data_IF_520512075384
#
_entry.id   IF_520512075384
#
_cell.length_a   1.000
_cell.length_b   1.000
_cell.length_c   1.000
_cell.angle_alpha   90.00
_cell.angle_beta   90.00
_cell.angle_gamma   90.00
#
_symmetry.space_group_name_H-M   'P 1'
#
loop_
_entity.id
_entity.type
_entity.pdbx_description
1 polymer ?
#
# COMPACT_ATOMS: atom_id res chain seq x y z
N UNK A 1 -54.94 8.89 -38.25
CA UNK A 1 -54.95 7.55 -39.50
C UNK A 1 -54.54 6.48 -39.21
N UNK A 2 -55.48 5.87 -38.34
CA UNK A 2 -55.60 4.89 -38.99
C UNK A 2 -55.05 3.52 -38.61
N UNK A 3 -55.30 2.23 -37.29
CA UNK A 3 -55.07 1.24 -37.07
C UNK A 3 -55.68 0.69 -38.35
N UNK A 4 -55.82 -0.87 -38.30
CA UNK A 4 -55.53 -2.41 -37.18
C UNK A 4 -55.07 -3.65 -38.10
N UNK A 5 -54.88 -4.29 -37.08
CA UNK A 5 -54.74 -6.10 -36.99
C UNK A 5 -55.40 -6.94 -38.23
N UNK A 6 -55.15 -8.63 -38.40
CA UNK A 6 -55.67 -8.92 -37.01
C UNK A 6 -54.87 -10.33 -36.72
N UNK A 7 -55.64 -11.18 -36.14
CA UNK A 7 -55.76 -11.95 -35.26
C UNK A 7 -55.89 -13.55 -36.44
N UNK A 8 -55.49 -14.61 -36.50
CA UNK A 8 -55.94 -15.81 -36.45
C UNK A 8 -55.39 -16.98 -35.27
N UNK A 9 -56.60 -17.75 -34.70
CA UNK A 9 -56.56 -18.90 -33.90
C UNK A 9 -57.05 -20.33 -34.73
N UNK A 10 -56.94 -21.21 -33.71
CA UNK A 10 -57.10 -22.89 -33.92
C UNK A 10 -56.17 -23.68 -34.97
N UNK A 11 -56.12 -24.70 -34.28
CA UNK A 11 -56.67 -25.95 -33.98
C UNK A 11 -56.24 -26.90 -32.96
N UNK A 12 -56.78 -27.59 -31.97
CA UNK A 12 -56.77 -28.24 -31.10
C UNK A 12 -56.87 -29.71 -32.07
N UNK A 13 -56.45 -31.16 -31.82
CA UNK A 13 -57.39 -32.29 -31.55
C UNK A 13 -56.17 -33.28 -31.12
N UNK A 14 -56.68 -34.68 -30.29
CA UNK A 14 -56.09 -35.52 -29.47
C UNK A 14 -55.96 -36.77 -29.55
N UNK A 15 -55.23 -37.09 -28.62
CA UNK A 15 -55.10 -38.51 -28.37
C UNK A 15 -53.95 -39.87 -29.31
N UNK A 16 -53.18 -40.42 -28.09
CA UNK A 16 -53.14 -41.77 -27.74
C UNK A 16 -52.01 -42.17 -26.67
N UNK A 17 -52.62 -42.70 -25.82
CA UNK A 17 -51.84 -43.65 -24.75
C UNK A 17 -51.52 -44.27 -25.38
N UNK A 18 -49.97 -44.87 -25.16
CA UNK A 18 -49.09 -46.20 -25.07
C UNK A 18 -48.34 -46.39 -23.85
N UNK A 19 -48.77 -46.84 -22.51
CA UNK A 19 -47.72 -47.37 -21.66
C UNK A 19 -46.54 -48.59 -22.79
N UNK A 20 -45.45 -47.72 -21.93
CA UNK A 20 -44.29 -48.97 -21.77
C UNK A 20 -43.42 -48.77 -20.69
N UNK A 21 -43.84 -50.05 -19.72
CA UNK A 21 -42.69 -50.04 -18.95
C UNK A 21 -41.61 -50.64 -19.56
N UNK A 22 -40.20 -49.44 -18.89
CA UNK A 22 -39.11 -49.29 -19.34
C UNK A 22 -37.96 -49.54 -18.10
N UNK A 23 -37.99 -50.86 -17.79
CA UNK A 23 -36.53 -50.94 -16.43
C UNK A 23 -35.29 -49.98 -17.07
N UNK A 24 -35.29 -49.11 -16.22
CA UNK A 24 -34.16 -48.09 -16.33
C UNK A 24 -33.31 -48.53 -15.23
N UNK A 25 -31.66 -49.39 -15.32
CA UNK A 25 -30.61 -49.13 -14.62
C UNK A 25 -30.35 -48.00 -13.45
N UNK A 26 -30.21 -48.02 -11.98
CA UNK A 26 -29.92 -46.73 -11.46
C UNK A 26 -27.98 -46.30 -11.78
N UNK A 27 -28.24 -45.84 -12.49
CA UNK A 27 -26.66 -44.88 -12.93
C UNK A 27 -26.50 -44.27 -11.33
N UNK A 28 -25.72 -44.50 -10.61
CA UNK A 28 -25.29 -43.65 -9.73
C UNK A 28 -24.58 -42.94 -10.21
N UNK A 29 -24.82 -41.74 -10.32
CA UNK A 29 -24.32 -40.36 -10.40
C UNK A 29 -23.09 -40.46 -9.49
N UNK A 30 -21.83 -40.32 -9.63
CA UNK A 30 -20.77 -39.16 -8.72
C UNK A 30 -20.85 -38.31 -8.91
N UNK A 31 -21.59 -37.46 -7.99
CA UNK A 31 -21.32 -35.90 -8.27
C UNK A 31 -19.95 -35.46 -7.44
N UNK A 32 -19.33 -35.32 -8.75
CA UNK A 32 -17.97 -34.44 -8.48
C UNK A 32 -18.30 -32.95 -8.08
N UNK A 33 -18.45 -32.77 -6.62
CA UNK A 33 -18.15 -31.53 -5.90
C UNK A 33 -16.80 -30.65 -6.41
N UNK A 34 -17.20 -29.45 -6.74
CA UNK A 34 -16.19 -29.01 -7.21
C UNK A 34 -15.30 -28.55 -6.47
N UNK A 35 -14.12 -28.57 -6.56
CA UNK A 35 -12.87 -29.13 -5.56
C UNK A 35 -12.97 -27.00 -5.27
N UNK A 36 -13.48 -26.39 -5.02
CA UNK A 36 -13.41 -24.40 -4.79
C UNK A 36 -11.79 -24.61 -3.91
N UNK A 37 -10.81 -24.56 -5.12
CA UNK A 37 -9.43 -23.99 -4.12
C UNK A 37 -9.97 -22.76 -3.73
N UNK A 38 -9.83 -22.64 -2.68
CA UNK A 38 -9.65 -21.34 -1.67
C UNK A 38 -8.64 -20.75 -1.84
N UNK A 39 -8.77 -19.35 -2.56
CA UNK A 39 -7.86 -19.04 -2.94
C UNK A 39 -7.03 -18.23 -1.97
N UNK A 40 -5.95 -18.49 -1.49
CA UNK A 40 -5.19 -18.40 -0.40
C UNK A 40 -4.93 -16.75 -0.14
N UNK A 41 -5.08 -16.24 0.45
CA UNK A 41 -5.62 -14.66 1.20
C UNK A 41 -4.23 -14.61 1.22
N UNK A 42 -4.09 -13.16 0.24
CA UNK A 42 -2.57 -12.72 -0.20
C UNK A 42 -1.34 -12.78 0.97
N UNK A 43 -0.26 -13.45 0.54
CA UNK A 43 0.27 -13.87 2.00
C UNK A 43 1.02 -12.60 2.19
N UNK A 44 1.40 -11.77 3.00
CA UNK A 44 1.99 -10.40 3.42
C UNK A 44 3.49 -10.63 3.18
N UNK A 45 4.34 -10.05 2.22
CA UNK A 45 5.88 -10.09 1.60
C UNK A 45 6.54 -9.61 2.86
N UNK A 46 7.92 -9.88 3.35
CA UNK A 46 8.63 -9.30 4.59
C UNK A 46 10.01 -9.22 3.82
N UNK A 47 10.57 -8.29 4.46
CA UNK A 47 11.66 -7.05 4.06
C UNK A 47 12.88 -8.32 4.48
N UNK A 48 12.72 -9.44 4.24
CA UNK A 48 13.82 -10.99 4.53
C UNK A 48 15.15 -10.58 4.11
N UNK A 49 15.68 -10.42 3.36
CA UNK A 49 16.53 -10.22 2.55
C UNK A 49 17.68 -9.17 3.37
N UNK A 50 17.07 -8.46 3.78
CA UNK A 50 18.24 -7.34 4.70
C UNK A 50 18.24 -8.10 5.97
N UNK A 51 17.34 -8.49 6.66
CA UNK A 51 17.79 -9.33 7.88
C UNK A 51 18.65 -10.42 7.86
N UNK A 52 18.51 -10.93 6.93
CA UNK A 52 18.98 -12.03 6.70
C UNK A 52 21.24 -11.83 6.64
N UNK A 53 21.07 -11.13 5.50
CA UNK A 53 22.57 -10.35 5.13
C UNK A 53 22.95 -10.07 6.36
N UNK A 54 22.16 -8.66 7.51
CA UNK A 54 23.07 -8.05 8.54
C UNK A 54 23.02 -9.42 9.56
N UNK A 55 22.30 -10.64 9.63
CA UNK A 55 22.38 -12.05 10.26
C UNK A 55 23.52 -12.19 10.52
N UNK A 56 24.10 -12.67 8.67
CA UNK A 56 25.43 -13.27 7.73
C UNK A 56 26.64 -12.04 8.53
N UNK A 57 26.63 -11.01 9.43
CA UNK A 57 27.49 -10.13 9.25
C UNK A 57 27.87 -9.26 8.39
N UNK A 58 26.87 -9.24 6.99
CA UNK A 58 26.81 -8.45 5.77
C UNK A 58 26.63 -6.84 5.90
N UNK A 59 27.32 -6.13 5.58
CA UNK A 59 26.88 -4.87 5.54
C UNK A 59 25.76 -4.22 4.79
N UNK A 60 25.03 -3.68 5.22
CA UNK A 60 23.83 -3.06 3.91
C UNK A 60 23.44 -1.76 4.65
N UNK A 61 22.45 -1.43 3.45
CA UNK A 61 22.37 -0.10 2.85
C UNK A 61 21.19 0.39 3.10
N UNK A 62 20.66 1.36 3.91
CA UNK A 62 19.13 1.04 4.61
C UNK A 62 18.28 2.61 4.11
N UNK A 63 18.11 2.71 3.24
CA UNK A 63 17.59 4.26 2.48
C UNK A 63 16.02 4.63 2.74
N UNK A 64 15.67 5.65 3.58
CA UNK A 64 14.11 6.19 3.28
C UNK A 64 13.97 7.32 1.95
N UNK A 65 13.41 7.18 0.99
CA UNK A 65 12.36 7.98 0.02
C UNK A 65 11.20 8.51 0.04
N UNK A 66 11.23 9.91 0.09
CA UNK A 66 9.94 10.23 0.28
C UNK A 66 9.60 11.81 0.62
N UNK A 67 8.60 12.12 0.89
CA UNK A 67 7.97 13.55 1.48
C UNK A 67 8.70 14.08 2.42
N UNK A 68 7.73 15.56 2.88
CA UNK A 68 8.35 15.87 4.47
C UNK A 68 8.14 14.79 5.37
N UNK A 69 7.07 14.07 5.28
CA UNK A 69 6.75 13.11 6.20
C UNK A 69 7.61 12.00 6.78
N UNK A 70 8.94 11.95 5.61
CA UNK A 70 9.95 11.39 5.95
C UNK A 70 10.92 12.04 6.63
N UNK A 71 11.06 12.75 5.56
CA UNK A 71 12.40 13.90 5.76
C UNK A 71 12.78 14.73 6.68
N UNK A 72 11.38 15.02 7.18
CA UNK A 72 11.21 15.91 8.68
C UNK A 72 10.68 15.20 9.81
N UNK A 73 10.38 13.98 9.77
CA UNK A 73 9.84 13.21 10.78
C UNK A 73 10.80 12.31 11.68
N UNK A 74 10.20 11.73 12.86
CA UNK A 74 11.12 11.34 14.08
C UNK A 74 11.58 9.79 13.40
N UNK A 75 10.36 9.44 12.60
CA UNK A 75 10.23 7.81 12.86
C UNK A 75 12.15 7.21 12.06
N UNK A 76 12.51 8.00 10.79
CA UNK A 76 14.18 7.85 10.71
C UNK A 76 14.81 7.40 11.52
N UNK A 77 14.66 8.69 12.47
CA UNK A 77 15.55 8.58 13.13
C UNK A 77 15.68 7.10 14.52
N UNK A 78 14.55 6.91 14.63
CA UNK A 78 14.16 6.17 15.37
C UNK A 78 14.64 4.87 14.28
N UNK A 79 14.42 4.76 13.01
CA UNK A 79 14.93 3.68 12.01
C UNK A 79 16.60 3.50 12.49
N UNK A 80 17.19 4.74 11.88
CA UNK A 80 18.66 4.53 12.30
C UNK A 80 18.94 4.01 13.85
N UNK A 81 18.54 4.61 14.68
CA UNK A 81 19.21 4.38 16.03
C UNK A 81 18.80 2.59 16.46
N UNK A 82 17.80 2.18 15.66
CA UNK A 82 17.02 0.72 15.78
C UNK A 82 18.48 -0.07 15.06
N UNK A 83 18.69 0.57 13.78
CA UNK A 83 19.78 -0.30 13.35
C UNK A 83 20.80 -0.11 14.02
N UNK A 84 21.49 0.55 14.45
CA UNK A 84 22.26 1.04 15.12
C UNK A 84 22.70 0.03 16.54
N UNK A 85 21.77 0.41 17.40
CA UNK A 85 21.60 -0.80 18.48
C UNK A 85 21.88 -1.97 18.11
N UNK A 86 20.75 -2.82 17.20
CA UNK A 86 20.73 -4.41 16.59
C UNK A 86 21.61 -5.15 15.62
N UNK A 87 22.51 -4.07 14.87
CA UNK A 87 23.72 -4.34 14.11
C UNK A 87 24.50 -3.28 14.05
N UNK A 88 25.35 -3.37 14.99
CA UNK A 88 26.25 -2.37 15.30
C UNK A 88 27.74 -2.00 14.30
N UNK A 89 27.57 -0.95 13.67
CA UNK A 89 28.32 -0.97 12.53
C UNK A 89 28.22 -1.39 11.19
N UNK A 90 27.23 -2.16 11.15
CA UNK A 90 26.38 -3.05 9.75
C UNK A 90 25.67 -2.37 9.00
N UNK A 91 25.14 -1.08 9.14
CA UNK A 91 24.34 -0.16 8.36
C UNK A 91 24.75 1.07 7.94
N UNK A 92 24.80 1.46 7.24
CA UNK A 92 25.03 2.71 6.41
C UNK A 92 22.92 3.06 6.30
N UNK A 93 22.57 3.92 6.69
CA UNK A 93 21.81 4.65 7.14
C UNK A 93 21.34 6.33 5.91
N UNK A 94 20.70 6.15 4.75
CA UNK A 94 20.52 7.54 4.43
C UNK A 94 18.89 8.19 4.50
N UNK A 95 19.09 8.96 4.42
CA UNK A 95 17.75 9.81 4.29
C UNK A 95 17.57 10.81 3.26
N UNK A 96 16.97 10.33 2.02
CA UNK A 96 16.92 11.02 0.85
C UNK A 96 16.03 11.70 0.07
N UNK A 97 14.73 11.66 1.73
CA UNK A 97 14.01 12.11 1.37
C UNK A 97 13.65 13.55 1.02
N UNK A 98 12.60 14.41 0.44
CA UNK A 98 12.70 16.03 0.15
C UNK A 98 11.27 16.43 0.53
N UNK A 99 11.16 17.38 1.42
CA UNK A 99 10.06 17.98 1.61
C UNK A 99 9.11 18.44 0.73
N UNK A 100 7.90 18.73 0.48
CA UNK A 100 7.44 19.34 -0.66
C UNK A 100 6.85 18.42 -1.86
N UNK A 101 8.01 17.85 -2.02
CA UNK A 101 7.98 16.85 -3.51
C UNK A 101 7.36 15.89 -3.50
N UNK A 102 6.78 15.47 -5.07
CA UNK A 102 5.95 14.48 -5.15
C UNK A 102 6.09 13.39 -5.85
N UNK A 103 5.61 12.00 -6.11
CA UNK A 103 6.51 11.00 -6.92
C UNK A 103 6.90 11.61 -8.32
N UNK A 104 6.51 12.30 -9.12
CA UNK A 104 6.81 12.90 -10.19
C UNK A 104 8.82 13.21 -9.83
N UNK A 105 8.67 14.06 -8.92
CA UNK A 105 10.28 14.52 -8.41
C UNK A 105 11.01 13.24 -7.92
N UNK A 106 10.37 12.46 -7.08
CA UNK A 106 10.86 11.09 -6.94
C UNK A 106 11.21 10.27 -8.03
N UNK A 107 10.98 10.17 -9.35
CA UNK A 107 11.16 9.38 -10.51
C UNK A 107 12.30 10.36 -10.90
N UNK A 108 12.61 11.35 -10.86
CA UNK A 108 13.25 12.43 -11.58
C UNK A 108 14.55 12.47 -11.71
N UNK A 109 14.71 12.57 -9.55
CA UNK A 109 15.85 12.69 -8.90
C UNK A 109 15.89 10.77 -8.85
N UNK A 110 15.68 9.52 -8.64
CA UNK A 110 16.11 8.42 -8.43
C UNK A 110 17.06 8.31 -8.68
N UNK A 111 17.82 8.66 -9.86
CA UNK A 111 19.47 8.08 -10.03
C UNK A 111 20.50 8.42 -9.27
N UNK A 112 20.23 9.79 -8.77
CA UNK A 112 21.05 10.28 -7.80
C UNK A 112 21.10 10.24 -6.31
N UNK A 113 19.75 10.10 -5.88
CA UNK A 113 19.28 10.19 -4.58
C UNK A 113 19.24 9.03 -3.54
N UNK A 114 19.14 7.88 -4.76
CA UNK A 114 18.99 6.39 -4.40
C UNK A 114 19.99 6.07 -5.30
N UNK A 115 19.47 5.00 -6.80
CA UNK A 115 20.40 4.38 -7.02
C UNK A 115 22.13 4.79 -7.50
N UNK A 116 22.18 5.71 -7.01
CA UNK A 116 23.64 5.59 -6.69
C UNK A 116 24.42 5.28 -5.43
N UNK A 117 23.24 5.08 -4.46
CA UNK A 117 23.60 4.26 -3.12
C UNK A 117 23.91 3.12 -2.90
N UNK A 118 23.26 2.34 -4.02
CA UNK A 118 23.15 1.32 -4.08
C UNK A 118 22.43 0.43 -2.93
N UNK A 119 21.19 1.09 -2.21
CA UNK A 119 20.80 0.32 -1.15
C UNK A 119 20.38 -1.02 -0.89
N UNK A 120 20.49 -2.12 -0.34
CA UNK A 120 19.30 -2.62 0.13
C UNK A 120 18.12 -2.99 0.72
N UNK A 121 17.89 -1.92 1.82
CA UNK A 121 16.19 -1.36 2.01
C UNK A 121 16.03 -0.84 1.37
N UNK A 122 14.75 -0.42 1.03
CA UNK A 122 14.50 1.12 0.59
C UNK A 122 13.01 1.43 1.07
N UNK A 123 12.73 2.32 1.83
CA UNK A 123 11.29 2.59 2.54
C UNK A 123 10.86 3.77 0.91
N UNK A 124 9.83 3.84 0.83
CA UNK A 124 9.10 4.42 -0.53
C UNK A 124 7.70 5.15 0.20
N UNK A 125 7.62 6.59 -0.14
CA UNK A 125 6.28 7.43 0.25
C UNK A 125 6.12 8.83 -0.75
N UNK A 126 5.19 8.47 -1.07
CA UNK A 126 4.97 10.17 -2.45
C UNK A 126 3.97 10.28 -2.10
N UNK A 127 2.66 9.21 -2.17
CA UNK A 127 1.31 9.24 -2.11
C UNK A 127 0.67 10.61 -1.77
N UNK A 128 0.68 11.32 -0.28
CA UNK A 128 0.72 12.45 0.32
C UNK A 128 1.05 13.38 -0.62
N UNK A 129 1.48 14.00 -1.20
CA UNK A 129 1.89 15.13 -1.95
C UNK A 129 1.37 14.69 -3.40
N UNK A 130 1.29 13.51 -3.93
CA UNK A 130 0.81 13.46 -5.42
C UNK A 130 -0.94 13.35 -5.16
N UNK A 131 -1.64 13.33 -4.24
CA UNK A 131 -2.84 13.53 -3.99
C UNK A 131 -3.52 15.10 -3.87
N UNK A 132 -2.10 16.10 -3.49
CA UNK A 132 -2.78 17.74 -3.17
C UNK A 132 -2.85 18.07 -4.19
N UNK A 133 -3.99 18.80 -4.68
CA UNK A 133 -4.52 18.81 -6.37
C UNK A 133 -4.05 19.91 -6.55
N UNK A 134 -3.38 20.62 -6.27
CA UNK A 134 -1.94 21.83 -6.64
C UNK A 134 -1.24 21.02 -7.47
N UNK A 135 -0.51 20.29 -7.47
CA UNK A 135 -0.05 19.23 -7.97
C UNK A 135 -0.70 18.65 -9.69
N UNK A 136 -1.59 18.03 -9.40
CA UNK A 136 -2.45 17.83 -10.78
C UNK A 136 -1.55 16.99 -11.39
N UNK A 137 -1.56 15.43 -9.79
CA UNK A 137 -0.79 14.36 -10.34
C UNK A 137 -2.29 13.30 -10.50
N UNK A 138 -2.41 12.82 -11.29
CA UNK A 138 -3.80 11.66 -10.71
C UNK A 138 -2.91 10.22 -10.41
N UNK A 139 -4.13 9.54 -9.89
CA UNK A 139 -4.21 8.14 -9.22
C UNK A 139 -3.11 7.57 -10.19
N UNK A 140 -3.47 7.10 -11.12
CA UNK A 140 -2.82 6.58 -12.62
C UNK A 140 -1.14 6.85 -12.39
N UNK A 141 -0.91 8.01 -12.60
CA UNK A 141 0.33 9.12 -12.71
C UNK A 141 1.01 8.73 -11.48
N UNK A 142 0.51 8.84 -10.45
CA UNK A 142 0.86 8.24 -9.27
C UNK A 142 1.52 6.86 -9.30
N UNK A 143 0.83 5.38 -9.44
CA UNK A 143 0.83 4.47 -9.46
C UNK A 143 1.92 3.87 -10.68
N UNK A 144 1.97 4.78 -12.11
CA UNK A 144 2.94 4.54 -13.24
C UNK A 144 4.34 5.29 -12.14
N UNK A 145 4.25 6.46 -11.38
CA UNK A 145 5.89 6.99 -11.25
C UNK A 145 6.38 5.94 -10.14
N UNK A 146 5.38 5.27 -9.21
CA UNK A 146 5.89 4.01 -8.30
C UNK A 146 6.30 2.97 -9.07
N UNK A 147 5.18 2.48 -9.70
CA UNK A 147 6.11 1.47 -10.59
C UNK A 147 7.55 1.60 -11.08
N UNK A 148 7.82 2.86 -11.69
CA UNK A 148 8.76 3.57 -12.17
C UNK A 148 10.01 3.10 -11.88
N UNK A 149 10.10 3.73 -10.20
CA UNK A 149 11.13 3.91 -9.00
C UNK A 149 11.13 2.04 -8.65
N UNK A 150 10.04 1.41 -8.34
CA UNK A 150 10.35 -0.05 -7.90
C UNK A 150 11.11 -0.93 -9.16
N UNK A 151 10.83 -0.86 -10.42
CA UNK A 151 11.00 -1.28 -11.30
C UNK A 151 13.01 -0.93 -11.44
N UNK A 152 13.37 0.65 -11.37
CA UNK A 152 14.41 0.43 -11.34
C UNK A 152 15.26 -0.02 -10.25
N UNK A 153 14.59 0.48 -9.12
CA UNK A 153 15.40 -0.68 -7.91
C UNK A 153 15.76 -2.16 -8.32
N UNK A 154 14.82 -2.83 -8.78
CA UNK A 154 14.92 -3.88 -8.70
C UNK A 154 15.45 -4.42 -9.96
N UNK A 155 15.34 -3.40 -10.92
CA UNK A 155 16.90 -3.78 -12.36
C UNK A 155 18.33 -3.73 -11.49
N UNK A 156 18.73 -2.39 -11.12
CA UNK A 156 19.89 -2.26 -10.33
C UNK A 156 20.21 -3.52 -9.63
N UNK A 157 19.39 -4.05 -8.11
CA UNK A 157 19.31 -5.36 -7.66
C UNK A 157 18.40 -5.90 -7.79
N UNK A 158 18.04 -7.19 -7.84
CA UNK A 158 16.95 -8.35 -7.75
C UNK A 158 16.36 -8.47 -6.32
N UNK A 159 17.92 -8.35 -5.70
CA UNK A 159 17.87 -8.86 -3.90
C UNK A 159 17.17 -7.21 -2.90
N UNK A 160 17.20 -6.19 -3.93
CA UNK A 160 16.52 -5.43 -2.44
C UNK A 160 15.07 -5.73 -2.46
N UNK A 161 15.74 -5.59 -1.05
CA UNK A 161 14.06 -5.14 -0.51
C UNK A 161 13.49 -3.62 -0.45
N UNK A 162 12.05 -4.17 -0.56
CA UNK A 162 11.26 -2.60 -0.90
C UNK A 162 9.90 -2.40 -0.54
N UNK A 163 10.02 -1.29 1.13
CA UNK A 163 8.96 -1.29 1.58
C UNK A 163 7.77 -0.10 1.57
N UNK A 164 7.06 -0.53 1.17
CA UNK A 164 5.84 0.71 0.70
C UNK A 164 5.41 1.88 1.97
N UNK A 165 5.10 2.51 1.85
CA UNK A 165 4.21 3.39 2.91
C UNK A 165 3.40 4.40 2.67
N UNK A 166 1.72 3.69 2.96
CA UNK A 166 0.64 5.31 3.11
C UNK A 166 1.33 5.80 4.38
N UNK A 167 1.01 7.04 4.72
CA UNK A 167 1.00 7.80 6.07
C UNK A 167 -0.01 8.23 6.48
N UNK A 168 -0.23 9.22 7.25
CA UNK A 168 -1.61 10.17 8.05
C UNK A 168 -2.14 10.11 7.29
N UNK A 169 -3.85 10.51 8.12
CA UNK A 169 -4.52 11.65 7.60
C UNK A 169 -4.11 12.74 7.61
N UNK A 170 -4.86 13.73 6.71
CA UNK A 170 -5.13 15.09 7.35
C UNK A 170 -6.08 15.33 7.86
N UNK A 171 -6.05 17.19 8.44
CA UNK A 171 -7.17 17.52 8.49
C UNK A 171 -6.77 19.37 8.56
N UNK A 172 -8.11 20.26 8.60
CA UNK A 172 -7.99 21.33 7.85
C UNK A 172 -7.66 22.37 9.54
N UNK A 173 -6.44 22.85 9.49
CA UNK A 173 -6.73 23.54 10.90
C UNK A 173 -6.53 24.78 10.79
N UNK A 174 -7.76 25.26 11.85
CA UNK A 174 -8.01 26.58 11.86
C UNK A 174 -6.76 27.47 12.08
N UNK A 175 -5.83 27.04 12.57
CA UNK A 175 -4.25 28.17 13.24
C UNK A 175 -3.38 28.43 11.77
N UNK A 176 -3.65 27.50 10.61
CA UNK A 176 -2.97 27.81 9.58
C UNK A 176 -2.94 28.98 8.56
N UNK A 177 -2.17 29.66 7.87
CA UNK A 177 -2.37 30.57 7.39
C UNK A 177 -3.21 30.58 5.97
N UNK A 178 -4.18 31.06 5.38
CA UNK A 178 -5.55 31.32 4.96
C UNK A 178 -4.98 30.10 3.59
N UNK A 179 -4.11 29.53 3.72
CA UNK A 179 -3.72 28.73 2.27
C UNK A 179 -3.15 27.65 2.52
N UNK A 180 -3.54 26.90 3.80
CA UNK A 180 -2.72 25.05 4.17
C UNK A 180 -3.65 24.59 4.80
N UNK A 181 -5.08 23.86 3.72
CA UNK A 181 -6.44 22.80 3.84
C UNK A 181 -5.84 21.98 3.49
N UNK A 182 -5.02 21.06 4.07
CA UNK A 182 -4.62 20.22 4.00
C UNK A 182 -5.52 18.77 3.29
N UNK A 183 -6.54 18.68 4.38
CA UNK A 183 -7.43 18.02 4.01
C UNK A 183 -8.50 18.09 2.82
N UNK A 184 -8.62 19.81 2.55
CA UNK A 184 -9.46 20.05 1.43
C UNK A 184 -8.84 19.91 0.31
N UNK A 185 -7.33 20.36 0.51
CA UNK A 185 -6.29 19.57 -1.06
C UNK A 185 -6.24 18.19 -1.19
N UNK A 186 -6.86 17.58 -0.54
CA UNK A 186 -6.42 16.53 -1.35
C UNK A 186 -7.67 15.32 -0.57
N UNK A 187 -8.89 15.87 -1.19
CA UNK A 187 -9.83 15.15 -1.56
C UNK A 187 -10.05 13.18 -1.30
N UNK A 188 -9.42 13.36 -2.78
CA UNK A 188 -8.91 11.81 -2.80
C UNK A 188 -8.03 11.31 -2.01
N UNK A 189 -7.61 11.53 -0.60
CA UNK A 189 -6.16 10.75 -0.30
C UNK A 189 -6.22 9.50 -0.02
N UNK A 190 -7.32 9.06 -0.01
CA UNK A 190 -7.42 7.70 0.48
C UNK A 190 -7.38 6.77 -0.50
N UNK A 191 -7.97 7.22 -2.17
CA UNK A 191 -7.45 6.73 -2.99
C UNK A 191 -6.16 6.78 -3.46
N UNK A 192 -5.73 7.31 -3.37
CA UNK A 192 -4.31 7.58 -3.55
C UNK A 192 -3.47 6.02 -2.46
N UNK A 193 -3.75 6.66 -1.54
CA UNK A 193 -3.36 5.22 -0.72
C UNK A 193 -3.99 3.90 -0.94
N UNK A 194 -4.89 3.80 -1.44
CA UNK A 194 -5.66 2.26 -2.38
C UNK A 194 -4.26 2.35 -3.58
N UNK A 195 -4.16 2.75 -3.70
CA UNK A 195 -3.34 2.77 -5.71
C UNK A 195 -1.93 1.94 -4.67
N UNK A 196 -1.55 2.28 -3.77
CA UNK A 196 -0.35 2.12 -2.95
C UNK A 196 -0.34 0.12 -2.26
N UNK A 197 -1.78 0.34 -1.78
CA UNK A 197 -2.19 -0.66 -1.01
C UNK A 197 -2.33 -1.74 -2.19
N UNK A 198 -2.75 -1.55 -3.36
CA UNK A 198 -2.72 -2.33 -4.75
C UNK A 198 -1.42 -2.72 -5.15
N UNK A 199 -0.69 -1.76 -5.52
CA UNK A 199 0.43 -1.90 -5.67
C UNK A 199 1.58 -3.39 -5.34
N UNK A 200 1.33 -3.05 -4.07
CA UNK A 200 1.71 -3.87 -3.25
C UNK A 200 0.88 -5.03 -3.05
N UNK A 201 -0.05 -5.50 -3.16
CA UNK A 201 -0.76 -6.75 -3.00
C UNK A 201 -0.24 -7.65 -4.73
N UNK A 202 -0.33 -6.83 -5.36
CA UNK A 202 0.22 -7.32 -6.98
C UNK A 202 1.93 -7.81 -7.30
N UNK A 203 2.17 -6.46 -6.88
CA UNK A 203 3.98 -7.03 -6.83
C UNK A 203 4.40 -7.74 -5.56
N UNK A 204 3.68 -8.15 -4.58
CA UNK A 204 3.92 -9.12 -3.55
C UNK A 204 5.08 -7.96 -2.92
N UNK A 205 5.00 -6.52 -2.25
CA UNK A 205 6.02 -6.16 -1.78
C UNK A 205 5.41 -5.94 -0.34
N UNK A 206 5.85 -5.50 0.76
CA UNK A 206 6.27 -5.85 2.16
C UNK A 206 5.51 -3.67 2.01
N UNK A 207 3.99 -3.60 2.77
CA UNK A 207 3.50 -2.40 2.87
C UNK A 207 2.96 -2.04 4.23
N UNK A 208 3.74 -0.83 4.65
CA UNK A 208 3.23 -0.54 6.00
C UNK A 208 2.66 0.82 6.07
N UNK A 209 0.77 -0.27 6.59
CA UNK A 209 -0.09 0.66 6.42
C UNK A 209 -0.55 1.74 7.24
N UNK A 210 -0.04 3.01 7.74
CA UNK A 210 0.13 3.28 8.95
C UNK A 210 -1.65 4.26 8.31
N UNK A 211 -2.11 4.54 7.59
CA UNK A 211 -3.31 5.45 7.20
C UNK A 211 -4.21 4.87 8.18
N UNK A 212 -5.11 3.78 8.77
CA UNK A 212 -5.77 3.02 9.31
C UNK A 212 -5.58 3.92 10.80
N UNK A 213 -4.07 3.47 11.32
CA UNK A 213 -4.00 4.26 12.70
C UNK A 213 -4.03 5.32 13.07
N UNK A 214 -3.92 6.44 11.96
CA UNK A 214 -4.18 7.67 11.80
C UNK A 214 -5.76 8.42 12.05
N UNK A 215 -6.57 7.28 11.13
CA UNK A 215 -8.25 7.45 10.84
C UNK A 215 -8.72 7.12 12.16
N UNK A 216 -8.26 5.75 13.20
CA UNK A 216 -8.72 5.45 14.39
C UNK A 216 -8.13 6.53 15.72
N UNK A 217 -7.17 7.02 15.69
CA UNK A 217 -6.65 8.15 16.66
C UNK A 217 -7.80 9.17 16.05
N UNK A 218 -8.15 9.61 14.88
CA UNK A 218 -8.77 10.56 14.40
C UNK A 218 -10.46 10.27 14.97
N UNK A 219 -11.11 9.39 15.26
CA UNK A 219 -12.11 9.17 15.19
C UNK A 219 -12.39 8.76 16.77
N UNK A 220 -11.40 7.99 17.42
CA UNK A 220 -11.53 7.72 18.72
C UNK A 220 -10.93 8.70 19.60
N UNK A 221 -10.15 9.91 19.35
CA UNK A 221 -9.40 10.88 20.04
C UNK A 221 -9.01 11.82 19.05
N UNK A 222 -10.09 12.62 18.94
CA UNK A 222 -10.00 13.99 17.89
C UNK A 222 -8.84 14.88 18.35
N UNK A 223 -8.79 15.28 19.64
CA UNK A 223 -8.25 16.24 20.56
C UNK A 223 -6.66 15.66 20.39
N UNK A 224 -6.41 14.67 20.41
CA UNK A 224 -4.99 14.36 20.57
C UNK A 224 -4.78 14.18 19.19
N UNK A 225 -5.45 13.53 18.34
CA UNK A 225 -5.10 13.50 16.76
C UNK A 225 -4.69 15.27 16.45
N UNK A 226 -5.60 16.22 16.59
CA UNK A 226 -5.67 17.40 16.57
C UNK A 226 -4.26 17.88 16.82
N UNK A 227 -4.05 17.79 18.35
CA UNK A 227 -2.58 17.82 19.01
C UNK A 227 -1.51 16.94 18.27
N UNK A 228 -1.64 16.23 17.99
CA UNK A 228 -0.35 15.91 17.27
C UNK A 228 -0.25 15.91 15.33
N UNK A 229 -1.43 16.20 15.18
CA UNK A 229 -0.86 16.96 13.55
C UNK A 229 -1.70 18.35 13.55
N UNK A 230 -0.17 19.80 14.52
CA UNK A 230 -1.07 20.66 14.84
C UNK A 230 -1.11 21.55 13.56
N UNK A 231 -0.47 21.60 12.50
CA UNK A 231 -0.90 22.06 11.11
C UNK A 231 -1.83 21.44 10.01
N UNK A 232 -2.14 20.07 10.59
CA UNK A 232 -3.23 19.65 9.93
C UNK A 232 -2.84 18.69 9.25
N UNK A 233 -1.07 18.23 8.88
CA UNK A 233 -0.65 17.13 8.12
C UNK A 233 0.92 17.08 8.65
N UNK A 234 1.47 17.59 9.56
CA UNK A 234 3.03 16.99 9.98
C UNK A 234 2.75 16.54 11.23
N UNK A 235 2.98 15.05 11.96
CA UNK A 235 3.12 14.75 12.83
C UNK A 235 4.23 15.41 13.54
N UNK A 236 3.76 16.19 14.66
CA UNK A 236 4.82 16.29 15.81
C UNK A 236 5.74 14.95 16.44
N UNK A 237 6.86 15.42 17.33
CA UNK A 237 8.28 13.94 17.30
C UNK A 237 7.54 12.95 17.85
N UNK A 238 6.69 13.20 19.26
CA UNK A 238 5.90 12.31 19.85
C UNK A 238 4.86 11.24 18.83
N UNK A 239 4.18 11.49 19.06
CA UNK A 239 2.92 11.46 17.19
C UNK A 239 3.89 10.19 16.33
N UNK A 240 5.10 10.55 15.85
CA UNK A 240 5.53 10.20 15.21
C UNK A 240 6.18 8.69 15.22
N UNK A 241 6.54 8.60 16.84
CA UNK A 241 7.25 7.82 17.81
C UNK A 241 6.12 6.85 18.34
N UNK A 242 4.96 7.36 18.18
CA UNK A 242 3.90 7.24 19.55
C UNK A 242 3.20 5.85 17.97
N UNK A 243 2.58 6.36 16.54
CA UNK A 243 1.88 5.80 15.59
C UNK A 243 2.76 4.76 14.83
N UNK A 244 3.70 6.15 13.93
CA UNK A 244 3.87 5.31 12.51
C UNK A 244 5.42 4.32 13.22
N UNK A 245 6.45 4.46 14.15
CA UNK A 245 7.47 3.75 14.47
C UNK A 245 7.23 2.20 14.79
N UNK A 246 6.09 2.03 16.21
CA UNK A 246 5.59 0.61 16.10
C UNK A 246 5.15 0.00 14.87
N UNK A 247 4.31 0.62 14.04
CA UNK A 247 3.94 -0.30 12.60
C UNK A 247 5.35 -0.42 12.20
N UNK A 248 6.82 0.22 12.06
CA UNK A 248 7.63 -0.14 11.35
C UNK A 248 8.19 -1.41 12.22
N UNK A 249 7.97 -0.86 13.57
CA UNK A 249 8.73 -2.27 14.27
C UNK A 249 7.78 -3.45 14.34
N UNK A 250 6.73 -3.90 14.26
CA UNK A 250 6.05 -4.97 13.94
C UNK A 250 6.44 -5.29 12.68
N UNK A 251 6.33 -4.88 11.82
CA UNK A 251 7.12 -4.88 10.11
C UNK A 251 8.30 -5.95 10.51
N UNK A 252 9.50 -5.66 10.90
CA UNK A 252 10.57 -5.70 11.15
C UNK A 252 10.19 -7.17 11.73
N UNK A 253 9.55 -7.84 13.56
CA UNK A 253 9.25 -8.07 14.18
C UNK A 253 9.51 -9.70 13.28
N UNK A 254 7.87 -9.52 12.30
CA UNK A 254 7.41 -10.38 11.03
C UNK A 254 8.59 -10.82 10.12
N UNK A 255 9.46 -9.69 9.75
CA UNK A 255 10.55 -10.03 9.04
C UNK A 255 11.36 -11.07 8.99
N UNK A 256 12.20 -10.35 10.75
CA UNK A 256 12.80 -11.54 11.30
C UNK A 256 12.28 -13.01 11.70
N UNK A 257 11.17 -13.09 11.92
CA UNK A 257 10.47 -13.97 12.37
C UNK A 257 10.73 -15.33 11.12
N UNK A 258 10.17 -14.50 10.17
CA UNK A 258 10.02 -15.16 8.48
C UNK A 258 11.40 -15.32 7.54
N UNK A 259 12.35 -14.98 8.06
CA UNK A 259 13.58 -14.81 7.42
C UNK A 259 14.27 -16.19 8.81
N UNK A 260 13.57 -16.65 9.91
CA UNK A 260 14.04 -17.64 10.89
C UNK A 260 15.00 -17.28 11.97
N UNK A 261 15.13 -16.21 11.79
CA UNK A 261 16.14 -14.89 13.26
C UNK A 261 15.03 -14.73 14.44
#
# INVERSE_FOLDING_TARGET
MTAPFPFRNFIKHPFCVFSVQSLLPALFGLALAPLVIAADAPQQSFPTTVFKNLNDGKPQTVLVYGTSLTAASEWPKALKAYFEKQYPGKVTFINSAQSGETSVWGVANLQDKVLSKNPDLVFLEFSVNDAATKHNISIEKSAQNLHAMVSLLQAQNPQVDIILQTMNSAWDSPDQLEHKKFASDRPHLADYYDAYRNYAQVHHLPLIDHYPNWLNLQQTNAVQFKKWLPDGLHPVPEASLAVTWPAIQTLFEKARSAAGL
#
